data_IF_046064913378
#
_entry.id   IF_046064913378
#
_cell.length_a   1.000
_cell.length_b   1.000
_cell.length_c   1.000
_cell.angle_alpha   90.00
_cell.angle_beta   90.00
_cell.angle_gamma   90.00
#
_symmetry.space_group_name_H-M   'P 1'
#
loop_
_entity.id
_entity.type
_entity.pdbx_description
1 polymer ?
#
# COMPACT_ATOMS: atom_id res chain seq x y z
N UNK A 1 8.83 24.59 3.83
CA UNK A 1 9.42 24.00 2.81
C UNK A 1 10.32 25.19 2.27
N UNK A 2 10.35 26.45 2.42
CA UNK A 2 10.83 27.73 1.76
C UNK A 2 12.25 27.93 2.00
N UNK A 3 12.56 27.42 3.44
CA UNK A 3 13.65 27.70 4.18
C UNK A 3 15.07 27.24 2.91
N UNK A 4 14.63 26.35 1.84
CA UNK A 4 15.51 26.01 1.01
C UNK A 4 16.06 26.85 -0.11
N UNK A 5 17.27 26.69 -0.08
CA UNK A 5 17.37 27.13 -2.13
C UNK A 5 16.88 27.02 -3.26
N UNK A 6 15.93 27.72 -4.27
CA UNK A 6 15.30 27.56 -5.43
C UNK A 6 16.35 26.58 -5.97
N UNK A 7 15.00 25.56 -6.58
CA UNK A 7 15.68 24.24 -7.37
C UNK A 7 15.49 22.98 -6.96
N UNK A 8 16.80 22.24 -7.22
CA UNK A 8 16.61 21.04 -6.51
C UNK A 8 16.60 21.19 -5.14
N UNK A 9 17.59 21.63 -3.83
CA UNK A 9 17.71 21.45 -2.84
C UNK A 9 15.72 21.99 -2.13
N UNK A 10 14.92 23.10 -2.94
CA UNK A 10 13.67 23.32 -3.01
C UNK A 10 12.66 22.13 -3.27
N UNK A 11 12.87 21.53 -4.27
CA UNK A 11 11.93 20.69 -4.72
C UNK A 11 12.25 19.26 -3.60
N UNK A 12 13.31 18.85 -3.72
CA UNK A 12 13.90 17.66 -2.33
C UNK A 12 12.98 17.70 -1.39
N UNK A 13 13.06 18.68 -0.84
CA UNK A 13 12.39 19.50 0.55
C UNK A 13 10.73 19.80 0.49
N UNK A 14 10.28 19.85 -1.04
CA UNK A 14 8.84 19.40 -1.01
C UNK A 14 8.54 18.27 -1.13
N UNK A 15 9.07 17.53 -1.96
CA UNK A 15 8.89 16.31 -2.13
C UNK A 15 8.78 14.98 -0.86
N UNK A 16 9.85 15.63 -0.13
CA UNK A 16 9.84 14.75 1.03
C UNK A 16 8.55 15.50 2.45
N UNK A 17 8.33 16.51 2.19
CA UNK A 17 6.88 17.37 2.94
C UNK A 17 6.30 16.64 3.16
N UNK A 18 5.35 15.66 2.17
CA UNK A 18 4.70 14.86 3.13
C UNK A 18 5.11 13.76 2.29
N UNK A 19 4.86 12.45 2.46
CA UNK A 19 4.45 11.14 2.25
C UNK A 19 3.83 10.75 0.96
N UNK A 20 3.05 11.64 0.92
CA UNK A 20 2.30 10.84 -0.54
C UNK A 20 2.50 12.30 -1.43
N UNK A 21 3.67 12.89 -1.42
CA UNK A 21 4.35 13.90 -2.33
C UNK A 21 5.89 13.26 -2.80
N UNK A 22 6.02 11.92 -1.70
CA UNK A 22 7.11 10.99 -2.94
C UNK A 22 6.18 10.33 -3.72
N UNK A 23 6.70 11.01 -4.82
CA UNK A 23 6.62 10.30 -6.01
C UNK A 23 7.67 9.84 -6.90
N UNK A 24 8.32 9.02 -7.09
CA UNK A 24 9.59 8.92 -8.39
C UNK A 24 9.25 8.03 -9.17
N UNK A 25 9.86 8.12 -10.51
CA UNK A 25 9.87 6.97 -11.75
C UNK A 25 10.15 6.06 -10.90
N UNK A 26 9.12 4.63 -11.63
CA UNK A 26 9.81 3.15 -11.27
C UNK A 26 10.44 2.78 -12.08
N UNK A 27 11.04 2.91 -13.70
CA UNK A 27 11.62 2.75 -14.40
C UNK A 27 11.14 1.28 -14.99
N UNK A 28 10.00 0.80 -15.18
CA UNK A 28 9.43 -0.91 -14.74
C UNK A 28 10.33 -1.58 -16.00
N UNK A 29 10.33 -0.54 -17.15
CA UNK A 29 10.70 -1.05 -18.51
C UNK A 29 12.23 -1.34 -18.44
N UNK A 30 12.79 -0.43 -17.84
CA UNK A 30 14.54 -0.27 -17.80
C UNK A 30 14.54 -1.82 -16.59
N UNK A 31 14.34 -1.85 -16.01
CA UNK A 31 14.67 -3.05 -15.03
C UNK A 31 14.26 -4.62 -15.97
N UNK A 32 13.02 -4.67 -16.58
CA UNK A 32 12.32 -5.75 -17.08
C UNK A 32 13.58 -5.43 -18.61
N UNK A 33 14.41 -4.63 -18.82
CA UNK A 33 15.32 -5.25 -19.82
C UNK A 33 16.54 -5.21 -19.06
N UNK A 34 17.29 -4.70 -18.08
CA UNK A 34 18.45 -5.11 -17.46
C UNK A 34 18.28 -7.02 -17.07
N UNK A 35 16.91 -7.33 -16.45
CA UNK A 35 16.89 -8.11 -16.10
C UNK A 35 16.61 -9.44 -17.00
N UNK A 36 16.34 -9.30 -18.49
CA UNK A 36 16.50 -10.14 -19.69
C UNK A 36 17.34 -9.90 -20.08
N UNK A 37 18.70 -8.94 -20.10
CA UNK A 37 19.54 -8.75 -20.72
C UNK A 37 20.45 -10.19 -19.62
N UNK A 38 20.49 -9.70 -18.06
CA UNK A 38 21.36 -10.74 -17.43
C UNK A 38 20.95 -12.05 -17.53
N UNK A 39 19.55 -12.43 -17.75
CA UNK A 39 18.72 -13.61 -17.68
C UNK A 39 19.32 -14.37 -18.92
N UNK A 40 19.60 -13.81 -19.68
CA UNK A 40 20.40 -14.27 -21.63
C UNK A 40 22.08 -14.67 -21.16
N UNK A 41 22.55 -13.76 -20.36
CA UNK A 41 24.16 -13.74 -19.88
C UNK A 41 24.30 -15.11 -19.42
N UNK A 42 23.18 -15.36 -18.45
CA UNK A 42 23.19 -16.78 -17.27
C UNK A 42 23.20 -18.11 -18.09
N UNK A 43 22.12 -18.02 -19.44
CA UNK A 43 21.68 -18.87 -20.34
C UNK A 43 22.87 -19.53 -20.78
N UNK A 44 23.84 -18.48 -21.86
CA UNK A 44 25.10 -18.75 -22.67
C UNK A 44 25.60 -19.27 -21.66
N UNK A 45 26.22 -19.13 -19.86
CA UNK A 45 26.95 -19.55 -19.61
C UNK A 45 26.66 -21.16 -18.87
N UNK A 46 24.99 -21.26 -19.01
CA UNK A 46 24.94 -22.07 -18.81
C UNK A 46 24.91 -23.66 -19.76
N UNK A 47 25.29 -23.02 -21.03
CA UNK A 47 25.26 -23.80 -22.23
C UNK A 47 26.79 -24.43 -22.35
N UNK A 48 27.47 -23.20 -21.95
CA UNK A 48 28.52 -23.65 -21.75
C UNK A 48 29.48 -24.80 -20.68
N UNK A 49 28.45 -24.90 -19.36
CA UNK A 49 28.21 -25.87 -18.28
C UNK A 49 27.95 -26.86 -19.03
N UNK A 50 26.64 -27.20 -19.70
CA UNK A 50 25.69 -28.33 -20.51
C UNK A 50 27.07 -28.56 -21.76
N UNK A 51 28.06 -28.17 -22.40
CA UNK A 51 28.74 -28.36 -23.27
C UNK A 51 30.08 -28.99 -22.37
N UNK A 52 30.46 -28.45 -21.64
CA UNK A 52 31.55 -29.48 -20.70
C UNK A 52 31.17 -30.78 -19.86
N UNK A 53 30.08 -30.53 -19.94
CA UNK A 53 28.84 -31.85 -19.12
C UNK A 53 28.72 -33.07 -20.47
N UNK A 54 28.58 -32.87 -21.57
CA UNK A 54 28.46 -33.26 -22.46
C UNK A 54 29.49 -33.97 -23.06
N UNK A 55 30.76 -33.14 -22.76
CA UNK A 55 32.36 -33.54 -23.43
C UNK A 55 32.80 -34.43 -22.39
N UNK A 56 32.50 -34.91 -21.34
CA UNK A 56 32.95 -35.91 -19.78
C UNK A 56 33.29 -37.13 -20.71
N UNK A 57 34.13 -37.96 -20.66
CA UNK A 57 34.41 -39.26 -21.12
C UNK A 57 34.03 -39.91 -20.08
N UNK A 58 34.52 -39.60 -18.65
CA UNK A 58 34.18 -40.04 -17.34
C UNK A 58 33.16 -40.28 -16.67
N UNK A 59 32.20 -40.39 -16.94
CA UNK A 59 30.65 -40.88 -15.88
C UNK A 59 31.20 -40.64 -14.38
N UNK A 60 31.94 -40.68 -13.69
CA UNK A 60 32.78 -40.65 -12.23
C UNK A 60 32.77 -39.10 -12.23
N UNK A 61 33.32 -38.65 -12.72
CA UNK A 61 33.48 -37.46 -12.16
C UNK A 61 32.48 -36.14 -12.51
N UNK A 62 31.63 -37.01 -12.73
CA UNK A 62 29.82 -35.88 -12.55
C UNK A 62 29.30 -36.85 -11.47
N UNK A 63 29.57 -37.49 -10.84
CA UNK A 63 29.03 -38.12 -9.55
C UNK A 63 29.55 -37.36 -8.62
N UNK A 64 30.59 -36.39 -8.43
CA UNK A 64 31.40 -36.25 -7.59
C UNK A 64 32.14 -34.85 -7.81
N UNK A 65 31.64 -33.82 -6.93
CA UNK A 65 31.98 -32.19 -6.75
C UNK A 65 33.73 -32.52 -6.12
N UNK A 66 34.26 -33.54 -5.65
CA UNK A 66 35.43 -33.64 -3.89
C UNK A 66 36.52 -34.05 -5.48
N UNK A 67 36.21 -35.11 -6.73
CA UNK A 67 37.46 -35.53 -6.82
C UNK A 67 36.77 -35.20 -8.61
N UNK A 68 35.99 -34.13 -8.57
CA UNK A 68 36.26 -33.61 -9.91
C UNK A 68 37.30 -33.18 -10.62
N UNK A 69 37.81 -33.43 -11.74
CA UNK A 69 39.44 -32.82 -12.25
C UNK A 69 38.95 -31.77 -13.03
N UNK A 70 37.65 -31.54 -13.60
CA UNK A 70 37.61 -30.81 -14.56
C UNK A 70 37.26 -29.49 -13.73
N UNK A 71 38.97 -28.78 -14.15
CA UNK A 71 38.65 -26.96 -13.35
C UNK A 71 37.98 -26.28 -14.43
N UNK A 72 37.82 -26.35 -15.48
CA UNK A 72 37.18 -25.74 -15.90
C UNK A 72 35.25 -25.24 -15.78
N UNK A 73 34.58 -26.93 -15.49
CA UNK A 73 33.71 -26.70 -15.30
C UNK A 73 33.67 -26.10 -13.62
N UNK A 74 34.34 -26.00 -12.84
CA UNK A 74 33.98 -25.24 -11.28
C UNK A 74 34.44 -24.15 -11.73
N UNK A 75 35.37 -23.39 -12.45
CA UNK A 75 35.10 -21.98 -12.65
C UNK A 75 33.73 -21.41 -12.99
N UNK A 76 33.44 -21.91 -14.10
CA UNK A 76 32.00 -21.86 -14.85
C UNK A 76 31.08 -21.92 -13.54
N UNK A 77 30.81 -22.80 -12.76
CA UNK A 77 29.78 -23.13 -11.64
C UNK A 77 30.19 -21.81 -10.67
N UNK A 78 31.49 -21.26 -10.54
CA UNK A 78 31.58 -20.25 -9.48
C UNK A 78 31.12 -19.06 -10.25
N UNK A 79 31.09 -18.69 -11.67
CA UNK A 79 30.50 -17.94 -12.39
C UNK A 79 29.44 -17.36 -12.64
N UNK A 80 28.60 -18.66 -12.45
CA UNK A 80 27.30 -18.87 -12.55
C UNK A 80 26.55 -18.87 -10.68
N UNK A 81 27.41 -19.08 -9.79
CA UNK A 81 27.29 -18.77 -8.62
C UNK A 81 26.85 -17.17 -8.36
N UNK A 82 27.67 -16.70 -8.88
CA UNK A 82 27.96 -14.92 -8.72
C UNK A 82 27.13 -13.90 -9.68
N UNK A 83 26.77 -14.54 -10.91
CA UNK A 83 25.48 -14.35 -11.47
C UNK A 83 24.16 -14.31 -11.15
N UNK A 84 24.02 -15.32 -10.47
CA UNK A 84 22.74 -15.61 -9.71
C UNK A 84 22.97 -14.86 -8.35
N UNK A 85 23.30 -14.46 -7.96
CA UNK A 85 23.64 -13.02 -6.81
C UNK A 85 22.89 -12.40 -7.29
N UNK A 86 23.72 -12.00 -8.62
CA UNK A 86 23.34 -10.40 -8.83
C UNK A 86 21.84 -10.18 -9.17
N UNK A 87 21.41 -11.21 -10.34
CA UNK A 87 20.23 -11.70 -10.95
C UNK A 87 19.05 -11.29 -9.67
N UNK A 88 19.20 -12.42 -8.80
CA UNK A 88 18.03 -12.78 -7.89
C UNK A 88 17.41 -11.50 -6.83
N UNK A 89 18.79 -11.11 -7.19
CA UNK A 89 18.90 -9.53 -5.95
C UNK A 89 18.22 -8.37 -7.04
N UNK A 90 18.38 -8.16 -8.67
CA UNK A 90 17.43 -7.76 -9.13
C UNK A 90 16.52 -7.73 -9.49
N UNK A 91 16.10 -9.27 -9.34
CA UNK A 91 14.69 -9.86 -9.49
C UNK A 91 13.93 -9.53 -8.58
N UNK A 92 14.25 -9.44 -7.36
CA UNK A 92 13.44 -9.46 -6.12
C UNK A 92 13.24 -8.10 -5.82
N UNK A 93 14.27 -7.46 -6.11
CA UNK A 93 14.11 -5.07 -6.02
C UNK A 93 12.88 -5.14 -7.16
N UNK A 94 12.79 -5.97 -8.42
CA UNK A 94 11.92 -5.53 -9.48
C UNK A 94 10.36 -5.87 -9.23
N UNK A 95 10.55 -7.05 -8.44
CA UNK A 95 9.02 -7.58 -7.64
C UNK A 95 8.95 -6.74 -6.84
N UNK A 96 9.75 -6.34 -5.84
CA UNK A 96 9.47 -5.52 -4.77
C UNK A 96 8.60 -3.94 -5.36
N UNK A 97 9.34 -3.65 -6.42
CA UNK A 97 8.48 -2.56 -7.15
C UNK A 97 6.99 -2.70 -8.15
N UNK A 98 6.58 -3.77 -8.13
CA UNK A 98 5.69 -3.85 -8.95
C UNK A 98 4.45 -4.08 -7.73
N UNK A 99 5.01 -4.46 -6.58
CA UNK A 99 4.03 -4.54 -5.62
C UNK A 99 3.69 -2.99 -5.33
N UNK A 100 4.41 -2.13 -5.05
CA UNK A 100 4.33 -0.95 -5.18
C UNK A 100 3.04 -0.07 -5.83
N UNK A 101 2.16 0.40 -4.62
CA UNK A 101 0.53 1.17 -5.47
C UNK A 101 1.18 2.43 -6.13
N UNK A 102 0.71 2.63 -6.91
CA UNK A 102 0.57 4.07 -8.09
C UNK A 102 0.19 4.67 -6.87
N UNK A 103 1.05 5.94 -7.29
CA UNK A 103 0.33 7.11 -6.00
C UNK A 103 -0.80 7.95 -6.51
N UNK A 104 -2.20 8.41 -5.67
CA UNK A 104 -3.24 8.88 -6.07
C UNK A 104 -2.85 9.93 -7.43
N UNK A 105 -4.07 9.91 -8.14
CA UNK A 105 -4.13 10.96 -9.38
C UNK A 105 -4.12 12.54 -8.48
N UNK A 106 -4.72 13.14 -7.72
CA UNK A 106 -4.67 13.91 -6.78
C UNK A 106 -3.20 14.20 -6.50
N UNK A 107 -2.72 13.27 -5.84
CA UNK A 107 -1.20 14.21 -5.25
C UNK A 107 -0.28 14.69 -6.60
N UNK A 108 -0.20 13.49 -7.59
CA UNK A 108 0.72 14.46 -8.70
C UNK A 108 0.04 15.42 -9.47
N UNK A 109 -0.95 15.60 -9.38
CA UNK A 109 -1.88 16.72 -9.79
C UNK A 109 -1.24 18.12 -8.67
N UNK A 110 -1.11 17.64 -7.92
CA UNK A 110 -0.76 18.61 -6.74
C UNK A 110 0.69 19.16 -6.61
N UNK A 111 1.59 18.13 -6.85
CA UNK A 111 3.31 17.82 -7.29
C UNK A 111 3.55 18.59 -8.69
N UNK A 112 2.85 18.18 -9.52
CA UNK A 112 2.61 18.79 -10.95
C UNK A 112 2.48 20.30 -10.92
N UNK A 113 1.56 21.19 -10.19
CA UNK A 113 0.48 22.31 -10.20
C UNK A 113 2.03 23.37 -9.17
N UNK A 114 2.61 22.30 -8.21
CA UNK A 114 4.00 22.93 -7.35
C UNK A 114 4.98 23.22 -8.21
N UNK A 115 5.42 22.27 -9.03
CA UNK A 115 6.52 22.36 -10.28
C UNK A 115 6.18 23.31 -11.37
N UNK A 116 4.74 23.61 -11.97
CA UNK A 116 4.88 24.63 -12.77
C UNK A 116 4.55 25.90 -12.36
N UNK A 117 4.00 25.78 -10.79
CA UNK A 117 4.11 27.35 -10.17
C UNK A 117 5.51 27.68 -9.54
N UNK A 118 6.68 26.66 -8.87
CA UNK A 118 7.82 27.19 -8.65
C UNK A 118 8.92 26.99 -9.49
N UNK A 119 9.01 26.33 -10.69
CA UNK A 119 9.92 25.95 -12.25
C UNK A 119 11.57 25.18 -11.46
N UNK A 120 11.16 24.64 -10.66
CA UNK A 120 12.77 24.33 -9.88
C UNK A 120 13.26 23.58 -10.54
N UNK A 121 13.16 23.20 -11.74
CA UNK A 121 13.81 22.15 -12.83
C UNK A 121 14.04 23.19 -14.10
N UNK A 122 14.98 22.86 -15.12
CA UNK A 122 14.88 23.21 -16.14
C UNK A 122 13.42 22.26 -17.23
N UNK A 123 13.19 22.67 -18.33
CA UNK A 123 12.10 22.05 -18.83
C UNK A 123 12.44 20.93 -19.35
N UNK A 124 13.79 20.62 -19.68
CA UNK A 124 13.96 19.02 -20.12
C UNK A 124 13.70 18.05 -18.92
N UNK A 125 13.71 18.26 -17.63
CA UNK A 125 13.36 17.64 -16.39
C UNK A 125 12.63 17.19 -15.76
N UNK A 126 11.60 18.44 -16.10
CA UNK A 126 10.46 18.57 -15.41
C UNK A 126 9.21 17.67 -16.01
N UNK A 127 9.53 17.01 -16.99
CA UNK A 127 8.33 16.21 -17.77
C UNK A 127 8.20 14.81 -16.97
N UNK A 128 9.28 14.55 -15.82
CA UNK A 128 9.17 13.21 -15.57
C UNK A 128 7.21 12.48 -14.79
N UNK A 129 6.51 13.86 -14.92
CA UNK A 129 5.01 13.38 -13.96
C UNK A 129 4.42 12.99 -15.03
N UNK A 130 4.75 13.06 -16.68
CA UNK A 130 3.92 13.00 -17.84
C UNK A 130 3.37 11.25 -17.95
N UNK A 131 4.28 10.77 -17.46
CA UNK A 131 4.20 9.27 -17.61
C UNK A 131 3.39 8.28 -16.12
N UNK A 132 2.29 8.62 -15.94
CA UNK A 132 1.74 8.50 -14.98
C UNK A 132 1.62 6.90 -14.50
N UNK A 133 1.73 6.04 -15.49
CA UNK A 133 2.05 4.78 -15.48
C UNK A 133 3.21 4.28 -14.55
N UNK A 134 4.53 4.92 -14.81
CA UNK A 134 5.91 4.85 -14.51
C UNK A 134 6.18 5.39 -13.33
N UNK A 135 5.27 6.16 -12.89
CA UNK A 135 5.36 6.54 -11.31
C UNK A 135 5.23 5.34 -10.18
N UNK A 136 5.83 5.27 -9.08
CA UNK A 136 5.76 5.01 -7.87
C UNK A 136 5.61 5.58 -7.26
N UNK A 137 4.70 5.44 -5.53
CA UNK A 137 5.10 5.83 -4.37
C UNK A 137 5.14 4.46 -3.20
N UNK A 138 5.83 5.05 -2.20
CA UNK A 138 5.70 4.30 -0.56
C UNK A 138 5.01 3.52 -0.63
N UNK A 139 4.94 2.04 -0.37
CA UNK A 139 4.01 1.51 0.46
C UNK A 139 3.53 1.90 1.41
N UNK A 140 2.38 2.06 2.02
CA UNK A 140 1.96 2.26 3.12
C UNK A 140 1.70 1.26 4.05
N UNK A 141 2.38 1.74 5.18
CA UNK A 141 2.13 0.98 6.27
C UNK A 141 0.94 1.46 7.54
N UNK A 142 0.04 2.57 7.19
CA UNK A 142 -0.87 2.95 8.02
C UNK A 142 -2.10 2.63 7.53
N UNK A 143 -2.63 0.99 6.66
CA UNK A 143 -3.65 1.12 6.24
C UNK A 143 -5.01 2.04 7.20
N UNK A 144 -5.52 3.24 5.93
CA UNK A 144 -6.51 3.85 6.77
C UNK A 144 -7.70 2.94 6.17
N UNK A 145 -8.54 2.58 7.27
CA UNK A 145 -9.92 2.18 7.11
C UNK A 145 -10.54 2.93 6.25
N UNK A 146 -11.88 2.02 5.89
CA UNK A 146 -12.80 2.78 4.81
C UNK A 146 -13.54 3.82 5.71
N UNK A 147 -13.30 4.02 6.73
CA UNK A 147 -13.81 5.44 7.25
C UNK A 147 -13.11 6.59 7.12
N UNK A 148 -11.45 6.44 7.36
CA UNK A 148 -10.55 7.18 6.86
C UNK A 148 -11.12 7.98 5.15
N UNK A 149 -10.97 7.22 4.28
CA UNK A 149 -11.29 7.54 3.07
C UNK A 149 -12.53 7.91 2.81
N UNK A 150 -13.67 7.77 3.53
CA UNK A 150 -14.81 8.22 3.58
C UNK A 150 -14.98 9.84 4.63
N UNK A 151 -14.09 10.02 5.22
CA UNK A 151 -14.07 11.10 6.22
C UNK A 151 -13.31 11.89 5.55
N UNK A 152 -12.00 11.53 4.73
CA UNK A 152 -11.44 12.39 3.94
C UNK A 152 -12.28 13.04 2.50
N UNK A 153 -13.26 12.08 2.07
CA UNK A 153 -14.32 12.53 1.21
C UNK A 153 -15.27 13.42 1.51
N UNK A 154 -15.46 13.64 2.76
CA UNK A 154 -16.45 14.15 3.70
C UNK A 154 -15.51 15.91 4.33
N UNK A 155 -14.33 15.91 3.97
CA UNK A 155 -13.20 16.66 4.69
C UNK A 155 -13.23 17.62 3.29
N UNK A 156 -13.07 17.09 2.48
CA UNK A 156 -12.92 17.50 1.14
C UNK A 156 -14.01 18.34 0.82
N UNK A 157 -15.67 18.11 1.27
CA UNK A 157 -16.72 18.84 1.44
C UNK A 157 -16.44 20.28 2.11
N UNK A 158 -16.24 19.52 3.14
CA UNK A 158 -15.74 20.45 4.80
C UNK A 158 -14.86 21.61 4.77
N UNK A 159 -14.18 21.71 4.09
CA UNK A 159 -13.12 22.48 3.46
C UNK A 159 -12.89 23.95 3.52
N UNK A 160 -14.50 24.53 3.67
CA UNK A 160 -14.82 25.82 3.67
C UNK A 160 -14.77 26.07 5.32
N UNK A 161 -14.30 25.14 5.87
CA UNK A 161 -14.15 25.54 7.20
C UNK A 161 -12.85 25.19 7.68
N UNK A 162 -11.70 26.02 7.99
CA UNK A 162 -10.85 25.93 8.41
C UNK A 162 -9.73 25.38 7.97
N UNK A 163 -8.66 25.39 7.14
CA UNK A 163 -7.44 25.38 6.81
C UNK A 163 -6.51 26.04 7.02
N UNK A 164 -5.66 25.73 8.22
CA UNK A 164 -4.28 26.68 8.28
C UNK A 164 -3.52 26.83 7.17
N UNK A 165 -3.99 28.04 5.97
CA UNK A 165 -2.93 28.97 5.72
C UNK A 165 -1.35 28.35 5.87
N UNK A 166 -1.00 27.39 4.79
CA UNK A 166 0.62 27.52 3.81
C UNK A 166 0.33 28.66 3.19
N UNK A 167 1.65 29.03 2.77
CA UNK A 167 1.73 30.42 2.63
C UNK A 167 1.74 30.39 0.83
N UNK A 168 1.94 29.00 0.08
CA UNK A 168 1.23 29.07 -0.99
C UNK A 168 0.10 28.30 -1.67
N UNK A 169 -0.31 29.06 -2.34
CA UNK A 169 -2.22 28.57 -3.01
C UNK A 169 -2.30 27.44 -3.61
N UNK A 170 -1.29 26.73 -3.56
CA UNK A 170 -1.36 25.57 -4.65
C UNK A 170 -0.99 24.29 -4.08
N UNK A 171 -0.82 24.13 -2.62
CA UNK A 171 -1.02 23.15 -2.15
C UNK A 171 -1.18 22.77 -0.71
N UNK A 172 -2.20 22.19 -0.58
CA UNK A 172 -3.12 21.46 0.76
C UNK A 172 -2.37 20.63 1.43
N UNK A 173 -1.50 20.92 2.60
CA UNK A 173 -1.38 20.19 3.45
C UNK A 173 -2.58 20.07 4.31
N UNK A 174 -2.67 18.16 4.04
CA UNK A 174 -4.07 17.91 5.44
C UNK A 174 -2.89 17.04 6.44
N UNK A 175 -2.39 17.65 7.51
CA UNK A 175 -1.66 16.56 8.92
C UNK A 175 -2.28 15.50 9.15
N UNK A 176 -1.28 14.16 9.13
CA UNK A 176 -2.29 13.13 8.68
C UNK A 176 -2.36 12.88 10.43
N UNK A 177 -1.71 13.09 11.14
CA UNK A 177 -2.25 12.95 12.49
C UNK A 177 -3.35 13.54 13.05
N UNK A 178 -3.67 14.58 12.63
CA UNK A 178 -5.10 15.06 12.73
C UNK A 178 -5.96 14.26 12.44
N UNK A 179 -6.18 13.80 11.38
CA UNK A 179 -7.22 12.80 10.72
C UNK A 179 -6.80 11.57 11.36
N UNK A 180 -6.03 10.44 11.57
CA UNK A 180 -6.05 9.39 12.52
C UNK A 180 -6.29 9.76 13.89
N UNK A 181 -5.95 10.55 14.66
CA UNK A 181 -7.01 10.97 15.63
C UNK A 181 -8.41 11.21 15.68
N UNK A 182 -9.06 12.16 15.09
CA UNK A 182 -10.70 12.64 14.78
C UNK A 182 -10.92 10.88 14.09
N UNK A 183 -10.65 10.14 12.81
CA UNK A 183 -10.88 9.25 12.68
C UNK A 183 -10.86 8.18 13.99
N UNK A 184 -10.25 7.72 14.55
CA UNK A 184 -9.98 6.49 15.71
C UNK A 184 -11.55 7.55 16.78
N UNK A 185 -10.77 8.74 17.32
CA UNK A 185 -12.46 9.29 17.85
C UNK A 185 -13.65 9.01 17.36
N UNK A 186 -14.13 8.97 16.38
CA UNK A 186 -15.39 8.60 15.40
C UNK A 186 -15.76 7.38 15.78
N UNK A 187 -14.67 6.37 14.85
CA UNK A 187 -14.63 5.22 15.38
C UNK A 187 -14.99 4.46 16.80
N UNK A 188 -14.65 5.12 17.80
CA UNK A 188 -14.55 4.89 19.10
C UNK A 188 -16.31 5.03 19.16
N UNK A 189 -16.80 6.46 18.87
CA UNK A 189 -18.07 7.25 19.83
C UNK A 189 -18.74 5.94 18.82
N UNK A 190 -18.44 5.65 17.52
CA UNK A 190 -19.73 4.85 16.67
C UNK A 190 -19.65 3.36 17.59
N UNK A 191 -18.63 2.94 17.90
CA UNK A 191 -18.62 1.30 18.68
C UNK A 191 -19.00 1.31 19.87
N UNK A 192 -19.43 2.94 20.73
CA UNK A 192 -20.30 2.99 21.91
C UNK A 192 -21.55 2.90 21.58
N UNK A 193 -22.08 3.68 20.84
CA UNK A 193 -23.57 3.98 20.12
C UNK A 193 -24.22 3.08 20.01
N UNK A 194 -23.53 2.41 18.93
CA UNK A 194 -24.15 0.79 18.03
C UNK A 194 -24.36 -0.28 19.12
N UNK A 195 -23.51 0.15 20.40
CA UNK A 195 -24.20 -1.07 21.44
C UNK A 195 -24.77 -0.32 22.35
N UNK A 196 -24.90 0.19 22.65
CA UNK A 196 -25.77 0.97 23.16
C UNK A 196 -27.31 1.71 23.21
N UNK A 197 -27.36 2.38 22.21
CA UNK A 197 -28.14 3.20 21.27
C UNK A 197 -29.50 1.81 20.96
N UNK A 198 -29.04 0.74 20.30
CA UNK A 198 -30.24 -0.55 20.58
C UNK A 198 -30.91 -0.78 21.53
N UNK A 199 -29.72 -1.04 22.56
CA UNK A 199 -30.34 -1.46 24.15
C UNK A 199 -31.91 -0.83 24.44
N UNK A 200 -31.39 0.66 24.59
CA UNK A 200 -32.55 1.97 24.67
C UNK A 200 -33.36 1.41 23.86
N UNK A 201 -33.12 1.19 22.41
CA UNK A 201 -34.50 1.34 21.72
C UNK A 201 -34.98 0.68 22.03
N UNK A 202 -34.55 -0.85 22.27
CA UNK A 202 -35.64 -2.22 22.28
C UNK A 202 -36.28 -2.10 23.78
N UNK A 203 -35.69 -1.41 24.32
CA UNK A 203 -36.54 -1.39 25.81
C UNK A 203 -38.35 0.01 25.40
N UNK A 204 -38.08 0.58 24.68
CA UNK A 204 -38.70 1.34 24.40
C UNK A 204 -40.14 0.66 23.43
N UNK A 205 -40.02 -0.29 22.94
CA UNK A 205 -40.69 -0.93 21.93
C UNK A 205 -41.49 -2.35 22.72
N UNK A 206 -42.51 -2.34 22.65
CA UNK A 206 -43.40 -3.33 23.19
C UNK A 206 -43.89 -4.17 22.53
N UNK A 207 -43.90 -4.30 20.59
CA UNK A 207 -44.17 -5.06 19.94
C UNK A 207 -42.94 -6.18 19.54
N UNK A 208 -43.34 -7.82 19.95
CA UNK A 208 -42.13 -8.33 19.73
C UNK A 208 -41.29 -8.39 17.76
N UNK A 209 -42.47 -8.09 17.23
CA UNK A 209 -42.36 -8.20 15.30
C UNK A 209 -41.58 -6.79 15.54
N UNK A 210 -41.53 -5.63 15.84
CA UNK A 210 -41.16 -4.31 15.91
C UNK A 210 -39.53 -4.41 16.17
N UNK A 211 -39.84 -5.13 17.70
CA UNK A 211 -37.95 -6.04 18.06
C UNK A 211 -36.60 -6.46 17.02
N UNK A 212 -37.63 -7.59 16.56
CA UNK A 212 -36.79 -8.30 15.47
C UNK A 212 -36.74 -7.48 14.68
N UNK A 213 -37.38 -6.52 13.65
CA UNK A 213 -37.16 -5.94 13.17
C UNK A 213 -35.91 -4.83 13.23
N UNK A 214 -35.68 -4.05 14.37
CA UNK A 214 -34.63 -3.45 15.00
C UNK A 214 -33.54 -3.95 15.22
N UNK A 215 -33.53 -5.32 15.50
CA UNK A 215 -32.25 -6.27 16.08
C UNK A 215 -31.76 -5.86 14.48
N UNK A 216 -32.78 -6.44 13.30
CA UNK A 216 -32.23 -6.67 12.32
C UNK A 216 -31.41 -5.49 11.68
N UNK A 217 -31.76 -4.51 11.87
CA UNK A 217 -31.58 -3.08 10.99
C UNK A 217 -29.67 -2.63 12.27
N UNK A 218 -29.97 -2.81 13.14
CA UNK A 218 -28.74 -2.56 14.22
C UNK A 218 -27.67 -3.14 14.03
N UNK A 219 -27.63 -4.03 13.60
CA UNK A 219 -26.97 -5.88 13.44
C UNK A 219 -26.46 -5.19 12.25
N UNK A 220 -27.22 -4.66 11.29
CA UNK A 220 -27.00 -4.24 9.73
C UNK A 220 -25.77 -3.25 9.61
N UNK A 221 -26.08 -2.04 10.61
CA UNK A 221 -25.82 -0.69 11.06
C UNK A 221 -24.34 -1.36 11.68
N UNK A 222 -24.12 -1.92 12.81
CA UNK A 222 -22.86 -2.55 13.08
C UNK A 222 -21.96 -3.07 12.59
N UNK A 223 -22.67 -4.34 11.56
CA UNK A 223 -21.84 -4.83 10.39
C UNK A 223 -21.34 -3.97 9.64
N UNK A 224 -21.96 -3.19 9.04
CA UNK A 224 -21.47 -1.67 8.11
C UNK A 224 -20.33 -1.07 8.51
N UNK A 225 -20.36 -0.53 10.04
CA UNK A 225 -19.35 0.36 10.78
C UNK A 225 -18.06 -0.76 10.60
N UNK A 226 -17.98 -1.75 11.44
CA UNK A 226 -17.05 -2.72 11.29
C UNK A 226 -16.22 -3.07 10.01
N UNK A 227 -17.15 -3.00 8.90
CA UNK A 227 -16.55 -3.31 7.32
C UNK A 227 -16.12 -2.23 7.00
N UNK A 228 -16.41 -0.97 7.50
CA UNK A 228 -15.11 0.42 7.13
C UNK A 228 -14.15 1.00 8.41
N UNK A 229 -13.74 -0.74 9.19
CA UNK A 229 -12.47 -0.64 9.76
C UNK A 229 -12.08 -1.94 9.19
N UNK A 230 -10.49 -1.71 9.35
CA UNK A 230 -9.73 -2.48 8.71
C UNK A 230 -9.28 -3.85 9.35
N UNK A 231 -10.55 -4.64 9.43
CA UNK A 231 -10.60 -6.09 10.28
C UNK A 231 -10.65 -7.01 9.25
N UNK A 232 -10.34 -8.42 9.36
CA UNK A 232 -10.44 -9.47 8.48
C UNK A 232 -11.92 -9.94 8.46
N UNK A 233 -12.22 -10.68 6.81
CA UNK A 233 -13.92 -10.73 6.72
C UNK A 233 -14.46 -11.85 8.23
N UNK A 234 -13.30 -12.29 9.07
CA UNK A 234 -14.05 -13.57 9.44
C UNK A 234 -13.91 -12.82 10.86
N UNK A 235 -13.37 -12.20 11.58
CA UNK A 235 -13.55 -11.46 12.96
C UNK A 235 -14.62 -10.53 12.88
N UNK A 236 -15.38 -9.84 11.82
CA UNK A 236 -16.43 -9.19 11.30
C UNK A 236 -17.59 -10.01 11.79
N UNK A 237 -17.49 -11.30 10.97
CA UNK A 237 -18.67 -12.43 11.21
C UNK A 237 -19.11 -12.85 12.51
N UNK A 238 -17.75 -12.87 13.64
CA UNK A 238 -17.15 -13.14 14.69
C UNK A 238 -17.81 -11.97 15.39
N UNK A 239 -17.63 -10.89 15.54
CA UNK A 239 -18.18 -10.19 15.91
C UNK A 239 -20.29 -9.85 15.64
N UNK A 240 -20.08 -9.91 14.84
CA UNK A 240 -21.50 -9.67 14.48
C UNK A 240 -22.62 -10.67 15.08
N UNK A 241 -21.82 -11.88 14.78
CA UNK A 241 -22.70 -13.14 15.67
C UNK A 241 -22.93 -12.62 17.38
N UNK A 242 -21.09 -12.50 18.05
CA UNK A 242 -21.61 -12.32 19.37
C UNK A 242 -22.95 -11.27 19.43
N UNK A 243 -22.50 -10.10 18.64
CA UNK A 243 -23.41 -8.69 18.74
C UNK A 243 -24.83 -9.03 18.64
N UNK A 244 -25.03 -10.18 17.83
CA UNK A 244 -26.62 -10.50 17.43
C UNK A 244 -27.04 -11.29 18.69
N UNK A 245 -26.42 -12.22 19.24
CA UNK A 245 -26.33 -13.01 20.58
C UNK A 245 -26.74 -12.19 21.64
N UNK A 246 -26.19 -11.32 22.23
CA UNK A 246 -26.14 -9.95 22.55
C UNK A 246 -27.65 -9.77 23.05
N UNK A 247 -27.98 -8.94 21.61
CA UNK A 247 -29.34 -8.25 21.23
C UNK A 247 -30.48 -9.48 21.27
N UNK A 248 -30.01 -10.70 20.99
CA UNK A 248 -31.24 -11.35 21.44
C UNK A 248 -31.86 -12.09 22.34
N UNK A 249 -30.49 -12.27 23.14
CA UNK A 249 -31.24 -12.44 24.89
C UNK A 249 -31.35 -11.10 25.78
N UNK A 250 -31.05 -9.96 25.47
CA UNK A 250 -31.65 -8.81 25.54
C UNK A 250 -33.66 -9.00 25.34
N UNK A 251 -33.85 -9.42 24.05
CA UNK A 251 -35.25 -8.73 23.85
C UNK A 251 -36.00 -10.02 24.52
N UNK A 252 -35.33 -11.49 24.82
CA UNK A 252 -35.94 -12.65 25.39
C UNK A 252 -36.28 -12.02 27.11
N UNK A 253 -35.31 -11.30 27.52
CA UNK A 253 -35.55 -11.05 29.30
C UNK A 253 -36.14 -9.59 29.15
N UNK A 254 -36.92 -8.91 28.21
CA UNK A 254 -37.80 -7.45 28.05
C UNK A 254 -39.19 -8.17 28.70
N UNK A 255 -39.58 -7.21 29.69
CA UNK A 255 -40.89 -7.53 30.10
C UNK A 255 -42.07 -7.50 28.96
N UNK A 256 -42.98 -8.45 28.75
CA UNK A 256 -43.83 -8.39 27.22
C UNK A 256 -44.84 -7.60 27.27
#
# INVERSE_FOLDING_TARGET
>A
VESHRPGYPRLAAFLNSDRYFCAFKSFGRLHARVLLDKQDELIEIQEQLEEIDQAETTSYFLHTRREDRNSRRREILLQIGHKLIEYNALLRDYYSHLEQRKPQRTHVESISNWLHGNKPLVAEESVFLEDWEDLSSPNHPVDHGGLERFLERCALQLDKIGSQKSTDNHVLHFSPQCIAAVSRGITTILAVATLTVPIAVLYSIPKMTSRLWAITIFTGIFSGALCMTHTRNFEIFSATAAYCAVMVVFVANLPI
#
